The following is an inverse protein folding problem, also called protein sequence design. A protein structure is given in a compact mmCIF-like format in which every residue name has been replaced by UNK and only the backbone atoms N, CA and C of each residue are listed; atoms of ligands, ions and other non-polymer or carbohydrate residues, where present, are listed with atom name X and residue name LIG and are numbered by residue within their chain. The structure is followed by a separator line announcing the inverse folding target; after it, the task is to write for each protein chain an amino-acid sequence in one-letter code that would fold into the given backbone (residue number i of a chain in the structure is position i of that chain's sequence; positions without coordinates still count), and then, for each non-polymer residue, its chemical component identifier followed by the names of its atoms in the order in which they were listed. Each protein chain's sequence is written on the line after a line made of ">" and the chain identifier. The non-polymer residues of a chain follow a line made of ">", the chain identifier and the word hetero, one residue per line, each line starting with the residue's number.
data_IF_857929899244
#
_entry.id   IF_857929899244
#
_cell.length_a   1.000
_cell.length_b   1.000
_cell.length_c   1.000
_cell.angle_alpha   90.00
_cell.angle_beta   90.00
_cell.angle_gamma   90.00
#
_symmetry.space_group_name_H-M   'P 1'
#
loop_
_entity.id
_entity.type
_entity.pdbx_description
1 polymer ?
#
# COMPACT_ATOMS: atom_id res chain seq x y z
N UNK A 1 36.39 -7.41 -15.83
CA UNK A 1 36.96 -6.30 -14.73
C UNK A 1 35.08 -6.02 -14.93
N UNK A 2 34.55 -5.84 -13.28
CA UNK A 2 32.80 -5.26 -13.35
C UNK A 2 32.72 -3.98 -13.81
N UNK A 3 32.12 -2.87 -13.86
CA UNK A 3 31.86 -1.52 -14.24
C UNK A 3 31.62 -0.77 -12.66
N UNK A 4 32.80 -0.24 -12.70
CA UNK A 4 32.74 0.99 -11.53
C UNK A 4 32.33 2.36 -11.48
N UNK A 5 31.70 3.12 -10.31
CA UNK A 5 31.28 4.20 -10.53
C UNK A 5 32.15 4.98 -10.50
N UNK A 6 32.63 5.81 -11.44
CA UNK A 6 34.25 6.88 -11.70
C UNK A 6 34.09 8.25 -10.53
N UNK A 7 32.99 8.30 -10.48
CA UNK A 7 32.73 9.18 -8.63
C UNK A 7 31.64 9.25 -7.87
N UNK A 8 31.60 9.64 -7.09
CA UNK A 8 30.69 9.59 -5.93
C UNK A 8 29.61 10.59 -6.76
N UNK A 9 28.39 10.29 -6.48
CA UNK A 9 27.46 11.39 -6.69
C UNK A 9 27.05 12.01 -5.44
N UNK A 10 26.69 13.37 -5.84
CA UNK A 10 26.38 14.25 -5.13
C UNK A 10 25.71 14.55 -4.40
N UNK A 11 25.14 15.33 -3.27
CA UNK A 11 24.06 14.90 -2.32
C UNK A 11 22.54 15.58 -3.70
N UNK A 12 23.10 16.40 -4.15
CA UNK A 12 21.41 16.82 -4.71
C UNK A 12 21.61 16.13 -6.17
N UNK A 13 22.49 15.26 -6.58
CA UNK A 13 22.23 13.95 -7.51
C UNK A 13 21.61 12.83 -7.00
N UNK A 14 21.74 12.52 -5.86
CA UNK A 14 21.39 11.34 -4.89
C UNK A 14 19.55 11.93 -4.11
N UNK A 15 19.39 13.66 -3.91
CA UNK A 15 18.25 13.64 -3.70
C UNK A 15 16.98 13.69 -4.69
N UNK A 16 17.25 14.03 -5.83
CA UNK A 16 16.95 14.31 -7.07
C UNK A 16 16.53 12.79 -7.82
N UNK A 17 17.22 12.10 -7.85
CA UNK A 17 17.32 10.47 -7.75
C UNK A 17 15.93 9.85 -7.33
N UNK A 18 15.96 10.19 -5.70
CA UNK A 18 15.42 9.91 -4.60
C UNK A 18 13.95 10.69 -4.76
N UNK A 19 13.74 11.17 -5.01
CA UNK A 19 12.54 12.36 -5.00
C UNK A 19 10.98 11.44 -5.97
N UNK A 20 11.24 10.64 -6.66
CA UNK A 20 9.81 10.12 -7.25
C UNK A 20 9.89 8.74 -6.31
N UNK A 21 10.46 8.34 -5.06
CA UNK A 21 10.48 7.35 -4.01
C UNK A 21 9.56 7.78 -3.19
N UNK A 22 8.47 8.13 -3.38
CA UNK A 22 7.17 8.63 -2.27
C UNK A 22 6.19 7.33 -2.00
N UNK A 23 5.79 7.21 -0.57
CA UNK A 23 4.80 6.36 -0.53
C UNK A 23 3.65 6.67 -0.71
N UNK A 24 2.62 6.79 -1.32
CA UNK A 24 1.19 6.60 -1.32
C UNK A 24 0.24 6.15 -0.04
N UNK A 25 -0.46 6.83 0.47
CA UNK A 25 -1.41 6.16 1.24
C UNK A 25 -2.48 5.39 0.28
N UNK A 26 -2.22 4.30 1.39
CA UNK A 26 -3.91 3.36 0.33
C UNK A 26 -5.19 4.12 0.90
N UNK A 27 -6.18 3.90 -0.46
CA UNK A 27 -7.29 4.39 -0.41
C UNK A 27 -8.07 3.64 0.47
N UNK A 28 -8.81 3.86 1.63
CA UNK A 28 -9.58 3.33 2.44
C UNK A 28 -11.10 3.72 2.27
N UNK A 29 -12.16 2.51 2.44
CA UNK A 29 -13.27 2.82 1.73
C UNK A 29 -14.41 2.16 2.93
N UNK A 30 -15.06 3.48 3.80
CA UNK A 30 -15.90 2.93 4.93
C UNK A 30 -17.07 1.08 4.42
N UNK A 31 -17.07 0.53 5.83
CA UNK A 31 -17.14 -0.67 5.32
C UNK A 31 -18.98 -0.44 5.39
N UNK A 32 -19.89 -1.57 4.44
CA UNK A 32 -21.81 -0.73 4.72
C UNK A 32 -22.09 -1.09 5.93
N UNK A 33 -21.61 -2.56 6.81
CA UNK A 33 -22.08 -3.85 7.56
C UNK A 33 -21.49 -2.80 9.16
N UNK A 34 -20.19 -2.61 9.43
CA UNK A 34 -19.20 -1.96 10.49
C UNK A 34 -19.26 -0.47 10.46
N UNK A 35 -19.19 -0.32 9.39
CA UNK A 35 -18.76 1.27 9.43
C UNK A 35 -17.31 1.57 9.43
N UNK A 36 -16.85 0.51 10.04
CA UNK A 36 -15.25 0.86 10.00
C UNK A 36 -14.92 0.82 8.81
N UNK A 37 -12.81 1.55 8.58
CA UNK A 37 -12.30 1.74 7.53
C UNK A 37 -11.88 0.42 6.66
N UNK A 38 -11.40 0.01 5.37
CA UNK A 38 -11.42 -0.74 5.08
C UNK A 38 -10.62 -0.80 3.78
N UNK A 39 -9.94 -1.75 3.14
CA UNK A 39 -9.53 -1.58 1.35
C UNK A 39 -10.96 -2.15 0.74
N UNK A 40 -10.93 -1.58 -0.74
CA UNK A 40 -11.96 -1.54 -1.61
C UNK A 40 -11.68 -3.33 -2.17
N UNK A 41 -12.64 -4.16 -2.53
CA UNK A 41 -12.70 -5.26 -2.90
C UNK A 41 -11.36 -6.22 -1.90
N UNK A 42 -11.92 -6.06 -0.95
CA UNK A 42 -11.05 -7.12 0.08
C UNK A 42 -12.29 -7.27 1.32
N UNK A 43 -12.51 -8.51 1.86
CA UNK A 43 -13.17 -8.53 2.92
C UNK A 43 -12.93 -7.57 4.47
N UNK A 44 -13.63 -7.54 4.93
CA UNK A 44 -13.42 -6.40 6.13
C UNK A 44 -13.18 -7.50 7.31
N UNK A 45 -11.83 -7.33 7.78
CA UNK A 45 -11.13 -7.97 8.64
C UNK A 45 -11.62 -7.82 10.06
N UNK A 46 -13.07 -6.61 10.39
CA UNK A 46 -13.66 -6.99 11.39
C UNK A 46 -14.96 -7.53 11.57
N UNK A 47 -14.92 -8.01 10.42
CA UNK A 47 -16.76 -7.82 10.45
C UNK A 47 -16.78 -9.74 9.19
N UNK A 48 -15.79 -10.32 8.57
CA UNK A 48 -15.70 -11.23 7.68
C UNK A 48 -16.56 -10.56 6.36
N UNK A 49 -17.28 -9.34 6.46
CA UNK A 49 -18.63 -9.17 5.05
C UNK A 49 -17.86 -9.26 4.02
N UNK A 50 -17.96 -9.37 2.78
CA UNK A 50 -17.75 -9.48 1.33
C UNK A 50 -19.00 -9.09 0.62
N UNK A 51 -19.09 -8.26 -0.52
CA UNK A 51 -19.78 -7.98 -1.55
C UNK A 51 -20.73 -8.97 -2.26
N UNK A 52 -20.06 -10.25 -2.15
CA UNK A 52 -20.77 -11.68 -2.81
C UNK A 52 -21.62 -12.28 -2.02
N UNK A 53 -20.86 -12.48 -0.88
CA UNK A 53 -21.52 -13.89 -0.09
C UNK A 53 -21.17 -13.62 1.19
N UNK A 54 -22.64 -13.48 2.12
CA UNK A 54 -22.65 -13.43 3.22
C UNK A 54 -21.66 -14.70 4.06
N UNK A 55 -21.06 -14.67 4.93
CA UNK A 55 -20.68 -15.45 5.71
C UNK A 55 -18.97 -16.22 5.04
N UNK A 56 -17.89 -15.72 5.97
CA UNK A 56 -17.48 -16.60 6.50
C UNK A 56 -16.74 -16.53 7.71
N UNK A 57 -17.60 -17.48 8.39
CA UNK A 57 -16.94 -17.56 10.02
C UNK A 57 -15.94 -17.47 9.91
N UNK A 58 -15.59 -17.88 11.12
CA UNK A 58 -13.35 -17.52 12.12
C UNK A 58 -13.56 -18.99 12.15
N UNK A 59 -12.24 -19.51 11.48
CA UNK A 59 -11.52 -20.59 12.24
C UNK A 59 -9.91 -19.74 12.45
#
# INVERSE_FOLDING_TARGET
>A
MTPLPKKKHTRSRTGKRRGHIKLSLPNLSPCSKCKKMKLPHVVCPHCGYHYKQAQTQNV
#
